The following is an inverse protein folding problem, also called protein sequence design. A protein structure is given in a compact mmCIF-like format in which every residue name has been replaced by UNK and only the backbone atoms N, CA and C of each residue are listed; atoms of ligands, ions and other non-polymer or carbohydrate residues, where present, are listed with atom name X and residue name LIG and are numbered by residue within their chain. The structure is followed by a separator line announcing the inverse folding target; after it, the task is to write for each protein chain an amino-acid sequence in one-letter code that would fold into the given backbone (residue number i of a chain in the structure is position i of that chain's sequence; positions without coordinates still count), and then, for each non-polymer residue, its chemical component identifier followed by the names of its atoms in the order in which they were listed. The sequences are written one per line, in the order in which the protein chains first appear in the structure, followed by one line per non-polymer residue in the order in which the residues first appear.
data_IF_059269695783
#
_entry.id   IF_059269695783
#
_cell.length_a   1.000
_cell.length_b   1.000
_cell.length_c   1.000
_cell.angle_alpha   90.00
_cell.angle_beta   90.00
_cell.angle_gamma   90.00
#
_symmetry.space_group_name_H-M   'P 1'
#
loop_
_entity.id
_entity.type
_entity.pdbx_description
1 polymer ?
#
# COMPACT_ATOMS: atom_id res chain seq x y z
N UNK A 1 7.52 -3.23 11.23
CA UNK A 1 6.79 -4.23 10.22
C UNK A 1 7.84 -5.40 9.65
N UNK A 2 7.39 -6.44 9.99
CA UNK A 2 8.82 -7.05 9.28
C UNK A 2 9.54 -7.00 8.07
N UNK A 3 10.56 -7.83 7.33
CA UNK A 3 10.81 -7.47 5.96
C UNK A 3 9.58 -8.16 5.14
N UNK A 4 9.51 -9.35 5.04
CA UNK A 4 8.46 -10.28 4.22
C UNK A 4 7.07 -9.56 4.60
N UNK A 5 6.27 -8.99 5.34
CA UNK A 5 4.98 -8.16 5.18
C UNK A 5 5.69 -7.14 4.59
N UNK A 6 6.50 -6.39 4.66
CA UNK A 6 6.87 -4.96 4.23
C UNK A 6 6.88 -5.11 2.31
N UNK A 7 7.89 -6.16 2.23
CA UNK A 7 7.75 -6.38 0.75
C UNK A 7 5.99 -6.69 0.16
N UNK A 8 5.96 -7.43 0.55
CA UNK A 8 4.25 -8.37 0.44
C UNK A 8 2.79 -6.45 0.10
N UNK A 9 2.75 -6.10 1.09
CA UNK A 9 2.36 -4.84 1.33
C UNK A 9 3.11 -3.26 0.35
N UNK A 10 4.46 -3.62 0.02
CA UNK A 10 4.69 -2.68 -0.78
C UNK A 10 3.95 -2.83 -2.37
N UNK A 11 4.16 -4.01 -3.05
CA UNK A 11 3.52 -4.84 -3.87
C UNK A 11 2.04 -5.11 -4.30
N UNK A 12 1.21 -4.75 -2.85
CA UNK A 12 -0.20 -4.68 -2.93
C UNK A 12 -0.47 -2.94 -2.89
N UNK A 13 0.23 -2.30 -2.14
CA UNK A 13 0.10 -0.58 -2.21
C UNK A 13 0.25 -0.38 -3.85
N UNK A 14 1.40 -1.33 -4.36
CA UNK A 14 1.94 -0.52 -6.03
C UNK A 14 0.48 -0.98 -6.79
N UNK A 15 0.03 -2.64 -6.49
CA UNK A 15 -1.03 -2.65 -7.77
C UNK A 15 -2.66 -2.01 -7.13
N UNK A 16 -2.51 -1.22 -5.83
CA UNK A 16 -3.69 -0.18 -5.83
C UNK A 16 -3.88 1.08 -6.43
N UNK A 17 -2.40 1.33 -5.98
CA UNK A 17 -2.36 2.56 -6.73
C UNK A 17 -1.96 3.09 -8.53
N UNK A 18 -2.19 1.28 -9.13
CA UNK A 18 -2.20 1.65 -10.49
C UNK A 18 -3.69 1.36 -10.86
N UNK A 19 -4.39 0.83 -9.84
CA UNK A 19 -5.88 0.06 -10.53
C UNK A 19 -6.63 1.37 -11.36
N UNK A 20 -6.46 1.91 -10.96
CA UNK A 20 -7.41 3.39 -11.65
C UNK A 20 -6.72 3.72 -13.09
N UNK A 21 -5.28 3.33 -13.56
CA UNK A 21 -4.39 3.74 -14.53
C UNK A 21 -4.02 5.49 -14.29
N UNK A 22 -4.42 6.07 -13.23
CA UNK A 22 -4.14 7.30 -13.39
C UNK A 22 -2.95 7.28 -12.07
N UNK A 23 -1.69 7.14 -12.19
CA UNK A 23 -0.41 7.73 -11.01
C UNK A 23 0.49 8.65 -11.67
N UNK A 24 0.16 9.55 -10.72
CA UNK A 24 1.65 10.94 -11.01
C UNK A 24 2.65 9.94 -11.29
N UNK A 25 3.64 11.02 -12.13
CA UNK A 25 5.52 10.26 -12.40
C UNK A 25 5.74 10.45 -11.20
N UNK A 26 6.01 11.44 -10.47
CA UNK A 26 6.28 11.67 -9.20
C UNK A 26 5.88 10.37 -8.05
N UNK A 27 4.62 9.68 -8.06
CA UNK A 27 4.11 8.97 -7.26
C UNK A 27 4.85 7.51 -7.61
N UNK A 28 4.92 7.43 -9.30
CA UNK A 28 5.48 6.92 -10.02
C UNK A 28 6.32 5.64 -9.47
N UNK A 29 7.38 7.21 -9.51
CA UNK A 29 9.18 6.65 -9.27
C UNK A 29 9.30 6.77 -7.67
N UNK A 30 8.56 7.24 -6.79
CA UNK A 30 8.55 6.90 -5.56
C UNK A 30 8.16 5.35 -5.58
N UNK A 31 7.63 4.73 -5.87
CA UNK A 31 6.85 3.40 -5.34
C UNK A 31 8.24 2.38 -6.14
N UNK A 32 8.52 3.06 -7.32
CA UNK A 32 9.99 2.40 -8.02
C UNK A 32 11.15 2.54 -6.86
N UNK A 33 11.22 3.74 -6.64
CA UNK A 33 12.66 3.49 -5.58
C UNK A 33 12.76 2.78 -4.62
N UNK A 34 11.00 2.78 -3.73
CA UNK A 34 10.88 2.12 -2.93
C UNK A 34 10.93 0.84 -2.94
N UNK A 35 10.72 0.30 -4.29
CA UNK A 35 10.63 -0.93 -4.67
C UNK A 35 12.21 -2.37 -4.97
N UNK A 36 12.91 -0.92 -5.07
CA UNK A 36 14.33 -0.89 -5.66
C UNK A 36 14.86 -0.78 -4.61
N UNK A 37 15.14 -0.30 -2.97
CA UNK A 37 15.65 0.00 -1.87
C UNK A 37 15.16 -1.23 -1.19
N UNK A 38 13.67 -2.00 -1.47
CA UNK A 38 13.36 -3.04 -1.14
C UNK A 38 14.17 -4.29 -1.26
N UNK A 39 14.91 -4.42 -2.95
CA UNK A 39 15.19 -5.41 -3.51
C UNK A 39 16.62 -5.31 -2.90
N UNK A 40 17.16 -4.06 -3.11
CA UNK A 40 18.98 -4.09 -2.13
C UNK A 40 18.57 -4.72 -0.99
N UNK A 41 17.61 -4.61 -0.03
CA UNK A 41 17.64 -4.87 1.54
C UNK A 41 17.39 -6.69 0.98
N UNK A 42 16.49 -7.04 0.97
CA UNK A 42 15.93 -7.70 0.53
C UNK A 42 16.84 -9.04 0.11
N UNK A 43 18.07 -8.53 -0.94
CA UNK A 43 19.40 -9.56 -1.43
C UNK A 43 20.10 -10.23 -0.65
N UNK A 44 19.82 -9.75 0.76
CA UNK A 44 20.68 -10.47 2.10
C UNK A 44 19.48 -11.83 2.12
N UNK A 45 18.57 -12.13 1.52
CA UNK A 45 17.20 -13.43 1.56
C UNK A 45 16.56 -14.03 0.38
N UNK A 46 16.61 -14.43 -0.12
CA UNK A 46 16.28 -15.71 -1.37
C UNK A 46 14.60 -15.37 -1.36
N UNK A 47 14.33 -14.33 -1.67
CA UNK A 47 12.95 -14.12 -1.68
C UNK A 47 12.48 -13.36 -3.42
N UNK A 48 13.28 -12.77 -4.25
CA UNK A 48 13.20 -12.31 -5.37
C UNK A 48 12.19 -13.21 -5.98
N UNK A 49 12.16 -14.34 -6.24
CA UNK A 49 11.71 -14.94 -6.95
C UNK A 49 9.95 -15.26 -7.03
N UNK A 50 9.63 -15.37 -5.53
CA UNK A 50 8.12 -15.08 -4.92
C UNK A 50 7.42 -14.14 -5.15
N UNK A 51 8.29 -13.07 -5.49
CA UNK A 51 7.98 -11.13 -5.36
C UNK A 51 7.80 -10.94 -7.41
N UNK A 52 8.75 -11.47 -8.08
CA UNK A 52 8.71 -11.19 -9.33
C UNK A 52 8.08 -11.87 -10.48
N UNK A 53 7.18 -12.80 -9.69
CA UNK A 53 5.63 -13.09 -10.60
C UNK A 53 4.41 -12.30 -10.28
N UNK A 54 4.07 -12.38 -12.07
CA UNK A 54 2.24 -11.13 -11.41
C UNK A 54 1.44 -11.76 -10.01
N UNK A 55 1.60 -11.50 -9.31
CA UNK A 55 1.03 -12.49 -8.24
C UNK A 55 -0.24 -11.81 -7.76
N UNK A 56 -1.37 -12.56 -7.81
CA UNK A 56 -2.47 -11.78 -7.31
C UNK A 56 -2.51 -11.27 -5.63
N UNK A 57 -3.47 -9.86 -5.97
CA UNK A 57 -3.25 -9.69 -4.92
C UNK A 57 -3.71 -10.47 -3.30
N UNK A 58 -4.43 -11.33 -3.16
CA UNK A 58 -4.66 -11.53 -2.63
C UNK A 58 -3.51 -13.17 -1.92
N UNK A 59 -2.94 -13.11 -2.95
CA UNK A 59 -1.44 -14.06 -2.62
C UNK A 59 -0.20 -13.36 -1.95
N UNK A 60 -0.78 -12.29 -2.11
CA UNK A 60 0.30 -11.18 -1.80
C UNK A 60 0.02 -10.24 0.20
N UNK A 61 -1.38 -10.82 -0.25
CA UNK A 61 -1.83 -10.01 0.91
C UNK A 61 -1.88 -11.80 2.27
N UNK A 62 -1.81 -12.65 1.66
CA UNK A 62 -1.63 -13.59 2.80
C UNK A 62 -0.15 -13.84 3.00
N UNK A 63 0.63 -13.36 2.67
CA UNK A 63 1.91 -12.96 2.83
C UNK A 63 2.24 -12.09 4.37
N UNK A 64 1.17 -10.87 4.57
CA UNK A 64 1.68 -9.76 5.25
C UNK A 64 0.99 -11.14 6.82
N UNK A 65 1.70 -10.66 7.82
CA UNK A 65 1.29 -11.05 8.94
C UNK A 65 0.06 -10.70 9.34
N UNK A 66 -0.59 -11.39 10.21
CA UNK A 66 -1.93 -10.84 10.97
C UNK A 66 -2.03 -9.62 11.97
N UNK A 67 -0.75 -9.27 12.50
CA UNK A 67 -0.70 -8.35 13.04
C UNK A 67 -0.50 -6.84 12.42
N UNK A 68 -0.31 -7.08 11.37
CA UNK A 68 -0.38 -5.99 10.10
C UNK A 68 -1.21 -5.42 9.14
N UNK A 69 -2.50 -6.56 9.69
CA UNK A 69 -3.67 -6.53 8.52
C UNK A 69 -4.05 -5.19 8.66
N UNK A 70 -4.68 -4.33 9.94
CA UNK A 70 -5.37 -3.34 10.22
C UNK A 70 -4.59 -2.52 9.49
N UNK A 71 -3.36 -2.07 9.96
CA UNK A 71 -2.27 -1.18 9.17
C UNK A 71 -1.94 -1.11 8.02
N UNK A 72 -2.15 -2.21 6.98
CA UNK A 72 -2.17 -2.93 5.76
C UNK A 72 -3.51 -2.13 5.02
N UNK A 73 -4.15 -2.53 5.73
CA UNK A 73 -5.44 -1.89 5.01
C UNK A 73 -5.80 -0.47 4.93
N UNK A 74 -5.52 0.28 6.22
CA UNK A 74 -5.56 1.58 6.94
C UNK A 74 -4.74 2.18 5.15
N UNK A 75 -3.45 1.95 4.96
CA UNK A 75 -2.40 2.34 4.18
C UNK A 75 -2.89 2.04 2.51
N UNK A 76 -3.47 1.09 2.54
CA UNK A 76 -4.01 0.72 0.88
C UNK A 76 -5.07 1.65 0.90
N UNK A 77 -6.17 1.93 1.21
CA UNK A 77 -7.00 3.07 1.63
C UNK A 77 -6.36 4.46 1.07
N UNK A 78 -5.83 4.58 2.33
CA UNK A 78 -4.38 6.13 1.80
C UNK A 78 -3.83 6.25 0.71
N UNK A 79 -3.53 5.44 0.20
CA UNK A 79 -2.77 5.26 -0.96
C UNK A 79 -4.08 5.61 -1.98
N UNK A 80 -4.51 4.56 -2.21
CA UNK A 80 -5.97 4.67 -3.41
C UNK A 80 -6.65 5.70 -3.04
N UNK A 81 -6.66 6.96 -2.28
CA UNK A 81 -7.24 7.74 -1.79
C UNK A 81 -6.21 8.94 -2.72
N UNK A 82 -4.79 8.63 -2.34
CA UNK A 82 -3.96 10.11 -2.89
C UNK A 82 -3.67 10.27 -4.44
N UNK A 83 -3.73 8.66 -4.81
CA UNK A 83 -2.98 8.37 -5.94
C UNK A 83 -4.32 8.82 -7.22
N UNK A 84 -5.74 9.24 -6.65
CA UNK A 84 -6.54 9.21 -7.27
C UNK A 84 -6.01 11.32 -8.15
N UNK A 85 -6.97 11.32 -9.38
CA UNK A 85 -6.76 12.15 -10.60
C UNK A 85 -7.70 13.44 -10.08
N UNK A 86 -7.07 14.73 -9.68
CA UNK A 86 -7.99 15.45 -9.68
C UNK A 86 -9.04 16.08 -9.95
N UNK A 87 -9.99 16.08 -9.39
CA UNK A 87 -11.80 16.29 -10.06
C UNK A 87 -12.52 15.27 -9.79
N UNK A 88 -12.47 14.03 -9.35
CA UNK A 88 -13.59 13.11 -9.24
C UNK A 88 -14.04 12.87 -7.65
N UNK A 89 -15.20 13.33 -7.80
CA UNK A 89 -16.00 13.39 -6.29
C UNK A 89 -15.79 12.07 -5.06
N UNK A 90 -15.59 11.02 -6.25
CA UNK A 90 -15.52 9.40 -4.83
C UNK A 90 -14.56 9.39 -4.05
N UNK A 91 -14.55 8.71 -3.31
CA UNK A 91 -13.33 8.44 -2.20
C UNK A 91 -12.28 7.42 -2.79
N UNK A 92 -12.80 6.27 -3.67
CA UNK A 92 -11.87 5.29 -4.41
C UNK A 92 -12.46 5.31 -5.71
N UNK A 93 -12.15 4.72 -6.52
CA UNK A 93 -12.44 4.36 -7.90
C UNK A 93 -13.40 2.91 -7.75
N UNK A 94 -14.23 2.60 -8.62
CA UNK A 94 -14.35 0.76 -8.94
C UNK A 94 -14.01 -0.21 -8.74
N UNK A 95 -12.31 0.10 -9.08
CA UNK A 95 -11.89 -0.80 -9.34
C UNK A 95 -10.84 -1.17 -8.10
N UNK A 96 -9.96 -0.43 -7.64
CA UNK A 96 -9.29 0.12 -6.50
C UNK A 96 -10.31 -0.10 -5.00
N UNK A 97 -11.89 -0.07 -5.10
CA UNK A 97 -13.10 -0.48 -4.66
C UNK A 97 -12.67 -2.45 -4.69
N UNK A 98 -12.71 -2.93 -5.43
CA UNK A 98 -12.18 -4.37 -5.52
C UNK A 98 -11.17 -4.86 -4.98
N UNK A 99 -10.07 -4.04 -5.54
CA UNK A 99 -9.32 -4.27 -4.68
C UNK A 99 -9.20 -4.46 -2.83
N UNK A 100 -9.36 -3.32 -2.41
CA UNK A 100 -9.99 -3.15 -1.03
C UNK A 100 -10.93 -3.86 -0.66
N UNK A 101 -11.88 -4.50 -1.29
CA UNK A 101 -12.65 -5.52 -0.68
C UNK A 101 -12.20 -7.12 -0.97
N UNK A 102 -11.10 -7.18 -1.85
CA UNK A 102 -10.58 -8.39 -1.73
C UNK A 102 -9.20 -8.73 -0.32
N UNK A 103 -8.89 -7.51 -0.27
CA UNK A 103 -8.00 -6.95 0.84
C UNK A 103 -8.64 -7.55 2.55
N UNK A 104 -9.70 -6.32 2.27
CA UNK A 104 -10.60 -6.79 3.55
C UNK A 104 -11.11 -8.39 3.86
N UNK A 105 -11.39 -8.80 2.52
CA UNK A 105 -12.00 -10.24 3.16
C UNK A 105 -10.72 -11.42 3.44
N UNK A 106 -9.33 -11.10 2.62
CA UNK A 106 -8.00 -11.84 3.14
C UNK A 106 -7.47 -11.58 4.26
N UNK A 107 -7.82 -10.45 4.91
CA UNK A 107 -7.02 -10.16 6.41
C UNK A 107 -8.29 -10.81 7.66
N UNK A 108 -9.82 -11.27 6.69
CA UNK A 108 -11.03 -11.42 7.74
C UNK A 108 -11.15 -10.31 8.48
N UNK A 109 -11.17 -9.31 8.60
CA UNK A 109 -11.75 -7.31 8.86
C UNK A 109 -13.57 -7.68 8.63
N UNK A 110 -13.89 -7.96 9.74
CA UNK A 110 -15.00 -7.16 10.11
C UNK A 110 -15.34 -5.86 9.58
N UNK A 111 -17.02 -5.75 9.23
CA UNK A 111 -17.97 -4.33 8.87
C UNK A 111 -17.27 -3.25 9.79
N UNK A 112 -17.31 -3.58 10.93
CA UNK A 112 -16.86 -2.84 12.06
C UNK A 112 -15.45 -2.14 11.90
N UNK A 113 -14.81 -2.99 11.77
CA UNK A 113 -13.34 -2.32 11.31
C UNK A 113 -13.16 -2.20 10.31
N UNK A 114 -13.42 -2.18 9.56
CA UNK A 114 -13.58 -1.88 7.80
C UNK A 114 -14.08 -0.39 8.10
N UNK A 115 -15.16 0.23 8.83
CA UNK A 115 -15.58 1.46 8.81
C UNK A 115 -14.69 2.13 10.04
N UNK A 116 -14.45 1.49 10.94
CA UNK A 116 -13.58 1.92 11.81
C UNK A 116 -11.98 2.53 10.98
N UNK A 117 -11.44 2.02 10.22
CA UNK A 117 -10.39 1.69 9.67
C UNK A 117 -10.59 2.83 8.16
N UNK A 118 -11.68 2.84 8.04
CA UNK A 118 -11.77 4.01 6.66
C UNK A 118 -12.22 5.59 7.57
N UNK A 119 -12.54 5.62 8.38
CA UNK A 119 -12.97 6.86 9.20
C UNK A 119 -11.18 7.08 9.75
N UNK A 120 -10.41 6.29 10.51
CA UNK A 120 -9.26 6.98 10.52
C UNK A 120 -8.44 7.20 9.63
N UNK A 121 -8.49 6.57 8.32
CA UNK A 121 -7.55 7.12 7.04
C UNK A 121 -8.24 8.37 6.62
N UNK A 122 -9.71 9.07 6.62
CA UNK A 122 -9.99 9.57 6.35
C UNK A 122 -9.87 11.02 7.10
N UNK A 123 -9.48 10.48 8.34
CA UNK A 123 -8.90 11.95 9.38
C UNK A 123 -7.37 12.07 9.43
N UNK A 124 -6.63 10.82 8.83
CA UNK A 124 -5.39 11.42 8.26
C UNK A 124 -5.09 11.66 6.78
N UNK A 125 -5.73 11.84 6.52
CA UNK A 125 -6.24 11.90 4.94
C UNK A 125 -6.16 13.69 4.84
N UNK A 126 -7.72 14.31 5.66
CA UNK A 126 -7.65 15.36 5.79
C UNK A 126 -6.36 16.73 6.26
N UNK A 127 -5.21 16.08 6.48
CA UNK A 127 -3.75 16.65 6.92
C UNK A 127 -3.03 17.03 5.84
N UNK A 128 -4.20 16.12 4.53
CA UNK A 128 -2.95 16.49 3.47
C UNK A 128 -1.64 15.84 3.09
N UNK A 129 -1.55 14.81 3.86
CA UNK A 129 -0.21 14.22 3.52
C UNK A 129 0.27 13.64 2.23
N UNK A 130 1.57 13.70 2.25
CA UNK A 130 1.61 12.91 0.18
C UNK A 130 1.97 11.68 0.39
N UNK A 131 2.22 11.05 -0.40
CA UNK A 131 2.02 9.20 -0.48
C UNK A 131 3.47 9.10 0.16
N UNK A 132 4.41 9.61 0.02
CA UNK A 132 5.46 9.23 1.28
C UNK A 132 5.64 9.45 2.42
N UNK A 133 4.58 10.30 3.03
CA UNK A 133 4.26 10.40 4.25
C UNK A 133 3.52 9.45 4.93
N UNK A 134 2.32 8.99 3.94
CA UNK A 134 1.82 7.72 4.01
C UNK A 134 2.51 6.32 4.56
N UNK A 135 3.28 6.31 3.91
CA UNK A 135 4.13 4.77 3.35
C UNK A 135 5.52 5.34 4.73
N UNK A 136 5.57 5.59 4.78
CA UNK A 136 6.22 6.12 5.94
C UNK A 136 5.91 5.94 7.64
N UNK A 137 4.60 6.56 7.54
CA UNK A 137 4.06 5.90 8.86
C UNK A 137 4.09 4.83 9.05
N UNK A 138 3.66 3.74 7.91
CA UNK A 138 3.33 2.19 7.90
C UNK A 138 4.96 1.11 7.66
N UNK A 139 5.82 2.13 7.32
CA UNK A 139 7.16 1.02 7.04
C UNK A 139 8.34 1.85 8.24
N UNK A 140 8.40 2.89 8.68
CA UNK A 140 9.21 3.15 9.70
C UNK A 140 9.95 3.70 8.96
N UNK A 141 11.62 3.56 9.68
CA UNK A 141 13.09 3.89 9.25
C UNK A 141 13.15 2.79 8.17
N UNK A 142 12.78 1.94 7.57
CA UNK A 142 12.85 0.58 6.92
C UNK A 142 13.52 1.14 5.69
N UNK A 143 12.62 2.07 5.32
CA UNK A 143 13.00 2.50 3.78
C UNK A 143 14.03 4.60 4.33
N UNK A 144 14.45 4.26 3.43
CA UNK A 144 15.59 5.81 3.25
C UNK A 144 14.32 6.80 2.37
N UNK A 145 14.09 8.05 3.21
CA UNK A 145 13.22 9.41 2.40
C UNK A 145 13.70 9.52 0.54
N UNK A 146 13.22 8.97 0.15
CA UNK A 146 14.26 9.76 -1.43
C UNK A 146 13.92 11.09 -1.76
N UNK A 147 13.37 11.91 -0.80
CA UNK A 147 13.52 13.26 -1.30
C UNK A 147 14.69 14.07 -0.49
N UNK A 148 15.33 13.17 0.53
CA UNK A 148 16.40 13.53 0.63
C UNK A 148 17.81 13.65 0.13
N UNK A 149 18.07 13.08 -1.00
CA UNK A 149 19.32 12.97 -1.72
C UNK A 149 19.56 14.20 -2.89
#
# INVERSE_FOLDING_TARGET
MDIQSSGALLKVLNLVAMADGHISAEEEHLLELLTTQYKLQAKIIAWQDDLDQPTSILSLASKIASEYHQLAYKTAIMVASISRADGEDDFVCMEEQQLLNNLAATFELSLEQIEAIRHQAEQELKKQPNLWEVLYSCFGSQFENPGLL
#
